data_IF_968808030093
#
_entry.id   IF_968808030093
#
_cell.length_a   1.000
_cell.length_b   1.000
_cell.length_c   1.000
_cell.angle_alpha   90.00
_cell.angle_beta   90.00
_cell.angle_gamma   90.00
#
_symmetry.space_group_name_H-M   'P 1'
#
loop_
_entity.id
_entity.type
_entity.pdbx_description
1 polymer ?
#
# COMPACT_ATOMS: atom_id res chain seq x y z
N UNK A 1 -38.05 -25.57 -7.32
CA UNK A 1 -36.56 -26.31 -6.77
C UNK A 1 -35.55 -25.26 -5.90
N UNK A 2 -35.36 -25.00 -5.09
CA UNK A 2 -34.53 -24.61 -4.13
C UNK A 2 -33.07 -25.56 -3.61
N UNK A 3 -31.82 -25.10 -4.13
CA UNK A 3 -30.36 -25.35 -3.51
C UNK A 3 -29.54 -24.52 -3.79
N UNK A 4 -29.39 -23.28 -2.93
CA UNK A 4 -28.32 -22.47 -2.43
C UNK A 4 -28.04 -23.24 -1.17
N UNK A 5 -26.90 -23.64 -1.17
CA UNK A 5 -26.09 -24.63 -0.30
C UNK A 5 -25.65 -22.94 0.87
N UNK A 6 -25.88 -22.64 1.61
CA UNK A 6 -25.10 -22.37 2.71
C UNK A 6 -24.31 -23.01 3.43
N UNK A 7 -23.27 -23.19 3.73
CA UNK A 7 -22.27 -23.50 4.40
C UNK A 7 -21.79 -22.95 5.18
N UNK A 8 -22.27 -22.69 6.44
CA UNK A 8 -21.97 -22.36 8.40
C UNK A 8 -20.83 -22.94 8.52
N UNK A 9 -19.48 -22.35 8.13
CA UNK A 9 -18.52 -23.23 8.74
C UNK A 9 -18.15 -21.96 10.67
N UNK A 10 -18.86 -23.14 11.61
CA UNK A 10 -18.80 -22.87 12.83
C UNK A 10 -17.43 -22.55 13.30
N UNK A 11 -17.16 -21.52 14.00
CA UNK A 11 -16.02 -21.45 14.98
C UNK A 11 -14.53 -21.86 14.90
N UNK A 12 -13.59 -21.66 14.01
CA UNK A 12 -12.17 -21.32 14.81
C UNK A 12 -11.98 -19.73 14.60
N UNK A 13 -11.40 -19.22 15.55
CA UNK A 13 -10.57 -17.52 15.13
C UNK A 13 -10.26 -17.83 13.60
N UNK A 14 -10.81 -17.51 12.68
CA UNK A 14 -10.82 -16.77 11.24
C UNK A 14 -9.83 -15.50 11.96
N UNK A 15 -8.31 -15.65 11.57
CA UNK A 15 -7.03 -14.93 11.83
C UNK A 15 -7.24 -14.11 10.44
N UNK A 16 -8.11 -14.13 8.98
CA UNK A 16 -8.36 -13.53 7.83
C UNK A 16 -8.95 -12.32 7.85
N UNK A 17 -8.86 -10.70 8.08
CA UNK A 17 -9.70 -10.05 7.63
C UNK A 17 -9.47 -9.59 6.58
N UNK A 18 -10.83 -9.08 5.81
CA UNK A 18 -11.19 -8.63 4.80
C UNK A 18 -11.50 -7.04 4.73
N UNK A 19 -10.25 -6.43 4.38
CA UNK A 19 -9.77 -5.06 4.49
C UNK A 19 -10.20 -4.27 2.89
N UNK A 20 -11.29 -3.34 3.12
CA UNK A 20 -11.70 -2.93 2.06
C UNK A 20 -13.06 -1.44 2.04
N UNK A 21 -13.78 -1.90 2.80
CA UNK A 21 -14.44 -1.32 2.95
C UNK A 21 -15.26 -0.51 4.28
N UNK A 22 -15.01 -1.33 5.24
CA UNK A 22 -15.35 -0.79 7.17
C UNK A 22 -14.73 0.06 8.19
N UNK A 23 -12.99 0.00 7.89
CA UNK A 23 -11.93 -0.09 8.44
C UNK A 23 -11.47 1.87 8.48
N UNK A 24 -11.96 2.57 7.13
CA UNK A 24 -11.74 3.63 6.92
C UNK A 24 -12.83 4.83 6.76
N UNK A 25 -12.93 5.79 7.30
CA UNK A 25 -13.57 6.49 7.67
C UNK A 25 -14.03 7.66 6.57
N UNK A 26 -15.37 7.46 6.08
CA UNK A 26 -15.87 8.09 4.74
C UNK A 26 -15.42 9.38 4.65
N UNK A 27 -14.79 10.06 5.99
CA UNK A 27 -14.11 11.89 5.90
C UNK A 27 -12.78 11.25 5.55
N UNK A 28 -11.94 10.44 5.02
CA UNK A 28 -10.53 10.55 5.20
C UNK A 28 -10.37 10.79 3.19
N UNK A 29 -9.33 11.58 2.94
CA UNK A 29 -9.25 11.58 1.22
C UNK A 29 -8.59 10.41 0.85
N UNK A 30 -8.29 9.72 -0.43
CA UNK A 30 -8.00 8.39 -0.69
C UNK A 30 -6.68 8.20 -0.21
N UNK A 31 -5.68 9.61 -0.46
CA UNK A 31 -4.85 8.98 0.30
C UNK A 31 -3.94 8.98 1.06
N UNK A 32 -4.99 9.52 2.69
CA UNK A 32 -4.85 9.07 3.70
C UNK A 32 -5.52 7.67 3.98
N UNK A 33 -6.70 7.33 3.38
CA UNK A 33 -6.85 6.13 3.27
C UNK A 33 -6.04 4.62 2.48
N UNK A 34 -5.44 4.96 1.32
CA UNK A 34 -4.46 4.47 0.70
C UNK A 34 -3.00 4.25 1.80
N UNK A 35 -2.53 5.16 2.55
CA UNK A 35 -1.62 5.39 3.72
C UNK A 35 -2.16 4.04 4.77
N UNK A 36 -3.22 4.11 5.18
CA UNK A 36 -3.78 3.19 6.38
C UNK A 36 -3.53 1.97 5.65
N UNK A 37 -4.41 1.78 4.44
CA UNK A 37 -4.02 0.57 3.88
C UNK A 37 -2.37 -0.14 3.73
N UNK A 38 -1.53 0.93 3.51
CA UNK A 38 -0.19 0.51 3.61
C UNK A 38 0.44 0.43 4.89
N UNK A 39 0.26 1.12 5.85
CA UNK A 39 0.33 0.65 6.90
C UNK A 39 -0.13 -0.66 7.96
N UNK A 40 -1.41 -1.19 7.43
CA UNK A 40 -1.61 -2.10 7.70
C UNK A 40 -1.02 -3.41 7.53
N UNK A 41 -0.61 -4.05 5.88
CA UNK A 41 0.28 -4.50 5.14
C UNK A 41 1.38 -4.64 6.36
N UNK A 42 2.42 -3.34 6.63
CA UNK A 42 3.36 -3.44 7.37
C UNK A 42 3.45 -3.91 8.51
N UNK A 43 2.07 -3.69 9.12
CA UNK A 43 1.77 -4.77 10.64
C UNK A 43 1.83 -5.46 10.95
N UNK A 44 1.20 -6.12 9.15
CA UNK A 44 0.70 -7.67 9.09
C UNK A 44 2.13 -8.55 8.79
N UNK A 45 2.95 -7.46 7.90
CA UNK A 45 4.04 -8.37 7.08
C UNK A 45 5.13 -8.33 8.54
N UNK A 46 5.59 -7.36 9.78
CA UNK A 46 6.36 -7.37 10.31
C UNK A 46 6.28 -8.01 11.01
N UNK A 47 5.19 -8.93 10.89
CA UNK A 47 4.73 -9.66 12.15
C UNK A 47 5.25 -10.05 13.54
N UNK A 48 5.87 -10.69 14.30
CA UNK A 48 6.12 -10.55 15.50
C UNK A 48 7.36 -9.32 16.11
N UNK A 49 8.12 -9.42 14.85
CA UNK A 49 9.58 -7.77 14.75
C UNK A 49 8.35 -6.64 14.73
N UNK A 50 7.77 -6.30 15.79
CA UNK A 50 7.45 -4.65 15.66
C UNK A 50 8.31 -3.81 15.62
N UNK A 51 8.78 -4.02 14.29
CA UNK A 51 9.59 -2.84 13.95
C UNK A 51 8.65 -1.54 14.14
N UNK A 52 9.30 -0.41 15.36
CA UNK A 52 9.01 0.37 16.17
C UNK A 52 7.64 1.72 15.59
N UNK A 53 6.66 1.50 16.09
CA UNK A 53 5.36 2.85 15.24
C UNK A 53 6.28 4.35 15.05
N UNK A 54 7.71 4.42 15.39
CA UNK A 54 8.29 5.45 14.71
C UNK A 54 8.69 4.70 13.46
N UNK A 55 9.23 4.18 12.70
CA UNK A 55 9.71 3.45 11.62
C UNK A 55 8.81 3.97 10.70
N UNK A 56 7.28 3.80 10.67
CA UNK A 56 6.17 3.83 9.65
C UNK A 56 6.02 5.90 9.40
N UNK A 57 6.11 6.21 10.96
CA UNK A 57 6.04 7.78 11.29
C UNK A 57 7.55 8.01 10.95
N UNK A 58 8.69 7.94 10.14
CA UNK A 58 9.97 8.13 9.64
C UNK A 58 10.21 8.13 8.40
N UNK A 59 9.58 7.25 7.82
CA UNK A 59 9.60 6.62 6.69
C UNK A 59 8.57 7.46 5.56
N UNK A 60 7.39 8.28 6.01
CA UNK A 60 6.36 9.20 5.35
C UNK A 60 7.13 10.69 5.87
N UNK A 61 7.59 11.02 4.76
CA UNK A 61 8.62 12.01 4.28
C UNK A 61 10.34 12.14 4.68
N UNK A 62 10.73 10.73 4.19
CA UNK A 62 11.79 10.15 4.50
C UNK A 62 12.54 10.67 2.89
N UNK A 63 13.72 10.80 2.95
CA UNK A 63 14.47 11.25 1.14
C UNK A 63 14.06 11.96 0.29
N UNK A 64 13.84 11.64 -0.81
CA UNK A 64 13.93 12.37 -1.93
C UNK A 64 12.04 11.65 -2.70
N UNK A 65 11.87 10.47 -2.46
CA UNK A 65 10.73 9.75 -2.96
C UNK A 65 9.65 9.30 -2.25
N UNK A 66 9.76 9.19 -0.71
CA UNK A 66 9.05 8.76 0.30
C UNK A 66 8.37 9.77 1.00
N UNK A 67 6.80 10.32 -0.12
CA UNK A 67 6.02 10.79 -0.10
C UNK A 67 6.14 12.45 0.03
N UNK A 68 7.22 12.87 -0.28
CA UNK A 68 7.49 14.42 0.06
C UNK A 68 6.00 14.90 0.06
N UNK A 69 5.91 15.89 1.18
CA UNK A 69 4.65 16.90 1.40
C UNK A 69 3.27 16.05 2.60
N UNK A 70 3.79 14.99 2.67
CA UNK A 70 2.83 14.13 3.83
C UNK A 70 1.74 13.49 2.82
N UNK A 71 0.52 13.33 4.17
CA UNK A 71 -0.25 12.09 3.05
C UNK A 71 -1.29 12.71 2.34
N UNK A 72 -1.61 13.87 2.22
CA UNK A 72 -2.37 14.51 1.16
C UNK A 72 -1.50 14.68 -0.49
N UNK A 73 -0.40 13.67 -0.60
CA UNK A 73 0.57 14.00 -1.86
C UNK A 73 0.93 12.69 -2.31
N UNK A 74 0.46 11.50 -2.26
CA UNK A 74 1.27 10.17 -2.09
C UNK A 74 1.60 10.08 -3.94
N UNK A 75 1.66 10.76 -4.66
CA UNK A 75 2.04 10.36 -5.93
C UNK A 75 2.51 11.67 -7.08
N UNK A 76 2.74 13.02 -6.26
CA UNK A 76 2.87 14.61 -6.47
C UNK A 76 4.22 14.79 -6.29
N UNK A 77 5.14 14.22 -5.56
CA UNK A 77 6.54 14.38 -5.34
C UNK A 77 7.73 13.53 -5.44
N UNK A 78 8.56 14.47 -5.79
CA UNK A 78 10.14 13.11 -5.84
C UNK A 78 10.94 13.62 -6.85
N UNK A 79 11.84 14.32 -7.32
CA UNK A 79 13.05 13.68 -8.59
C UNK A 79 14.43 13.65 -8.09
N UNK A 80 14.96 13.55 -8.88
CA UNK A 80 16.76 13.20 -8.64
C UNK A 80 16.72 11.03 -8.26
N UNK A 81 18.15 10.92 -8.44
CA UNK A 81 18.39 9.81 -7.64
C UNK A 81 18.46 9.57 -5.87
N UNK A 82 17.68 8.07 -5.83
CA UNK A 82 17.58 7.69 -4.58
C UNK A 82 18.72 8.08 -3.79
N UNK A 83 18.39 8.33 -2.13
CA UNK A 83 19.09 8.87 -1.27
C UNK A 83 20.09 7.48 -0.64
N UNK A 84 19.35 6.72 -0.58
CA UNK A 84 19.69 4.83 -0.25
C UNK A 84 18.25 4.12 -0.39
N UNK A 85 18.53 2.68 -0.05
CA UNK A 85 17.73 1.99 0.01
C UNK A 85 16.48 2.18 0.37
N UNK A 86 15.85 2.28 0.94
CA UNK A 86 14.49 3.16 1.53
C UNK A 86 13.91 4.46 0.69
N UNK A 87 14.61 5.30 0.32
CA UNK A 87 14.31 6.19 -0.95
C UNK A 87 14.23 5.56 -2.04
N UNK A 88 15.21 4.57 -2.47
CA UNK A 88 14.81 3.82 -3.81
C UNK A 88 13.47 2.75 -3.50
N UNK A 89 13.24 2.21 -2.55
CA UNK A 89 11.81 1.55 -2.64
C UNK A 89 10.05 2.35 -2.98
N UNK A 90 11.07 3.81 -2.43
CA UNK A 90 9.84 4.66 -2.81
C UNK A 90 9.91 5.12 -3.86
N UNK A 91 10.92 5.42 -4.61
CA UNK A 91 11.12 5.64 -5.93
C UNK A 91 10.37 4.43 -6.48
N UNK A 92 10.34 3.30 -6.31
CA UNK A 92 10.12 2.22 -7.21
C UNK A 92 8.46 2.13 -6.84
N UNK A 93 8.16 2.20 -5.63
CA UNK A 93 6.34 1.92 -5.42
C UNK A 93 5.94 3.17 -6.10
N UNK A 94 6.15 4.23 -6.82
CA UNK A 94 5.74 5.70 -7.37
C UNK A 94 5.95 5.44 -8.82
N UNK A 95 6.69 4.98 -9.28
CA UNK A 95 7.42 4.17 -10.44
C UNK A 95 6.01 3.13 -10.83
N UNK A 96 5.66 2.12 -10.05
CA UNK A 96 4.72 1.47 -9.93
C UNK A 96 3.64 1.81 -10.91
N UNK A 97 2.81 2.86 -9.54
CA UNK A 97 1.88 3.89 -9.99
C UNK A 97 1.83 4.12 -11.49
N UNK A 98 3.29 5.50 -11.87
CA UNK A 98 3.01 5.42 -13.25
C UNK A 98 2.99 4.90 -14.61
N UNK A 99 3.63 3.38 -14.15
CA UNK A 99 2.99 2.11 -15.24
C UNK A 99 1.41 2.05 -15.27
N UNK A 100 0.81 1.81 -13.82
CA UNK A 100 -0.61 1.48 -14.00
C UNK A 100 -1.13 2.78 -14.58
N UNK A 101 -0.42 3.69 -14.66
CA UNK A 101 -1.83 5.33 -15.29
C UNK A 101 -1.26 5.05 -16.58
N UNK A 102 -0.07 4.42 -17.06
CA UNK A 102 0.57 4.19 -18.66
C UNK A 102 -0.35 3.01 -19.26
N UNK A 103 0.06 1.81 -18.42
CA UNK A 103 -1.05 0.62 -18.97
C UNK A 103 -2.41 0.64 -19.44
N UNK A 104 -3.17 1.42 -18.11
CA UNK A 104 -4.21 1.64 -17.96
C UNK A 104 -5.03 2.83 -18.87
N UNK A 105 -4.51 3.72 -19.04
CA UNK A 105 -4.88 5.45 -19.58
C UNK A 105 -4.03 5.65 -21.11
N UNK A 106 -2.96 5.23 -21.68
CA UNK A 106 -2.52 4.81 -22.91
C UNK A 106 -3.67 4.50 -24.17
N UNK A 107 -4.60 4.29 -23.90
CA UNK A 107 -5.73 3.69 -24.95
C UNK A 107 -5.61 2.48 -25.30
N UNK A 108 -4.51 1.54 -24.93
CA UNK A 108 -4.22 0.62 -25.48
C UNK A 108 -4.77 -0.75 -24.70
N UNK A 109 -4.77 -0.37 -23.60
CA UNK A 109 -5.68 -1.34 -22.67
C UNK A 109 -7.40 -1.79 -22.96
N UNK A 110 -7.24 -2.72 -23.83
CA UNK A 110 -8.82 -3.01 -24.14
C UNK A 110 -10.04 -4.00 -23.20
N UNK A 111 -9.42 -3.75 -21.63
CA UNK A 111 -10.58 -4.14 -20.62
C UNK A 111 -11.34 -3.06 -20.42
N UNK A 112 -12.46 -3.87 -19.57
CA UNK A 112 -13.93 -2.45 -19.12
C UNK A 112 -13.22 -1.12 -18.56
N UNK A 113 -11.93 -1.34 -18.37
CA UNK A 113 -11.51 -0.28 -17.19
C UNK A 113 -10.46 0.74 -18.03
N UNK A 114 -11.10 1.82 -19.10
CA UNK A 114 -10.31 2.50 -19.26
C UNK A 114 -10.22 3.81 -18.92
N UNK A 115 -10.26 3.80 -17.54
CA UNK A 115 -9.88 5.01 -16.38
C UNK A 115 -9.46 4.25 -14.92
N UNK A 116 -8.02 4.18 -15.16
CA UNK A 116 -7.15 3.80 -13.73
C UNK A 116 -6.73 4.95 -13.15
N UNK A 117 -6.78 5.84 -11.75
CA UNK A 117 -6.75 6.49 -10.91
C UNK A 117 -6.24 6.23 -9.60
N UNK A 118 -4.62 5.50 -9.65
CA UNK A 118 -4.09 4.95 -8.39
C UNK A 118 -4.23 6.24 -7.14
N UNK A 119 -4.46 7.28 -7.96
CA UNK A 119 -4.89 8.84 -6.21
C UNK A 119 -5.57 8.29 -5.81
N UNK A 120 -6.62 7.51 -6.75
CA UNK A 120 -8.48 8.36 -6.03
C UNK A 120 -9.02 6.19 -6.16
N UNK A 121 -8.38 5.41 -6.51
CA UNK A 121 -8.79 3.83 -7.27
C UNK A 121 -9.03 2.96 -5.64
N UNK A 122 -9.75 2.97 -4.81
CA UNK A 122 -9.89 2.14 -3.71
C UNK A 122 -9.59 0.75 -4.14
N UNK A 123 -8.87 -0.16 -3.31
CA UNK A 123 -8.74 -1.61 -3.66
C UNK A 123 -9.11 -2.51 -2.23
N UNK A 124 -9.60 -3.56 -2.26
CA UNK A 124 -9.33 -4.55 -1.61
C UNK A 124 -8.56 -5.43 -0.91
N UNK A 125 -7.95 -5.94 -0.08
CA UNK A 125 -6.89 -6.52 0.80
C UNK A 125 -7.14 -7.64 1.36
N UNK A 126 -6.76 -9.00 1.72
CA UNK A 126 -7.24 -9.98 2.53
C UNK A 126 -5.54 -9.92 3.46
N UNK A 127 -5.82 -9.55 4.44
CA UNK A 127 -4.59 -9.34 5.74
C UNK A 127 -5.24 -10.87 6.43
N UNK A 128 -3.45 -11.67 6.74
CA UNK A 128 -3.90 -12.68 7.77
C UNK A 128 -2.78 -12.60 8.55
N UNK A 129 -3.35 -12.52 10.11
CA UNK A 129 -2.34 -11.66 11.44
C UNK A 129 -1.51 -12.91 11.72
N UNK A 130 -1.82 -14.14 11.87
CA UNK A 130 -1.57 -15.38 12.34
C UNK A 130 -0.21 -15.55 11.52
N UNK A 131 -0.46 -15.51 10.27
CA UNK A 131 0.22 -16.38 9.16
C UNK A 131 1.19 -14.78 8.21
N UNK A 132 1.06 -13.58 8.87
CA UNK A 132 1.76 -12.66 8.41
C UNK A 132 1.71 -12.63 7.23
N UNK A 133 0.53 -12.34 6.82
CA UNK A 133 0.37 -12.66 4.69
C UNK A 133 -0.74 -11.51 4.59
N UNK A 134 -0.44 -11.07 3.27
CA UNK A 134 -0.86 -10.07 2.69
C UNK A 134 -1.28 -10.56 1.32
N UNK A 135 -2.77 -10.88 0.79
CA UNK A 135 -3.06 -10.92 -0.39
C UNK A 135 -4.15 -9.84 -1.55
N UNK A 136 -3.93 -9.65 -2.13
CA UNK A 136 -4.60 -8.60 -3.22
C UNK A 136 -5.79 -9.67 -3.45
N UNK A 137 -7.04 -9.12 -3.45
CA UNK A 137 -8.35 -9.63 -3.70
C UNK A 137 -8.23 -9.85 -5.24
N UNK A 138 -8.74 -10.51 -5.69
CA UNK A 138 -8.96 -11.55 -6.89
C UNK A 138 -10.21 -11.23 -7.63
N UNK A 139 -11.19 -10.50 -6.56
CA UNK A 139 -12.40 -10.24 -7.19
C UNK A 139 -12.65 -9.29 -7.87
N UNK A 140 -11.20 -8.38 -7.37
CA UNK A 140 -11.54 -6.86 -7.81
C UNK A 140 -10.73 -6.77 -9.19
N UNK A 141 -11.13 -5.56 -10.04
CA UNK A 141 -10.72 -5.22 -11.34
C UNK A 141 -9.04 -5.51 -11.58
N UNK A 142 -8.76 -5.61 -12.69
CA UNK A 142 -6.80 -5.43 -12.92
C UNK A 142 -6.56 -4.56 -12.71
N UNK A 143 -7.40 -2.85 -12.70
CA UNK A 143 -6.83 -1.56 -11.82
C UNK A 143 -6.79 -1.89 -10.69
N UNK A 144 -7.45 -1.84 -9.87
CA UNK A 144 -7.50 -2.09 -8.36
C UNK A 144 -6.80 -2.75 -8.25
N UNK A 145 -6.11 -4.31 -8.74
CA UNK A 145 -5.43 -5.42 -8.22
C UNK A 145 -4.23 -4.83 -8.20
N UNK A 146 -3.89 -4.08 -9.62
CA UNK A 146 -2.38 -3.55 -10.46
C UNK A 146 -2.22 -2.38 -8.79
N UNK A 147 -2.78 -1.58 -8.62
CA UNK A 147 -2.87 -0.61 -7.67
C UNK A 147 -2.46 -1.85 -6.12
N UNK A 148 -2.92 -2.34 -5.86
CA UNK A 148 -2.64 -3.18 -4.63
C UNK A 148 -1.55 -4.37 -4.39
N UNK A 149 -0.94 -4.50 -5.71
CA UNK A 149 0.10 -5.23 -5.96
C UNK A 149 1.23 -3.89 -5.63
N UNK A 150 1.12 -2.64 -6.39
CA UNK A 150 1.92 -2.35 -6.05
C UNK A 150 2.38 -1.99 -4.28
N UNK A 151 1.16 -1.71 -3.61
CA UNK A 151 1.31 -1.23 -2.57
C UNK A 151 2.01 -2.55 -1.63
N UNK A 152 1.92 -3.88 -1.82
CA UNK A 152 1.85 -5.29 -1.01
C UNK A 152 3.52 -5.49 -1.60
N UNK A 153 3.92 -5.21 -2.73
CA UNK A 153 5.32 -4.96 -2.95
C UNK A 153 6.35 -4.20 -2.44
N UNK A 154 5.63 -3.19 -2.39
CA UNK A 154 6.43 -1.86 -1.38
C UNK A 154 6.62 -2.46 -0.01
N UNK A 155 5.19 -2.96 0.33
CA UNK A 155 5.34 -3.10 1.98
C UNK A 155 6.20 -4.26 1.99
N UNK A 156 6.17 -5.22 1.60
CA UNK A 156 7.16 -6.50 1.12
C UNK A 156 8.65 -5.91 1.45
N UNK A 157 9.05 -5.17 0.64
CA UNK A 157 10.52 -4.83 0.13
C UNK A 157 11.23 -3.70 1.46
N UNK A 158 9.99 -2.93 2.39
CA UNK A 158 10.49 -2.38 3.16
C UNK A 158 10.83 -3.04 4.49
N UNK A 159 9.59 -4.24 4.36
CA UNK A 159 9.41 -5.04 5.62
C UNK A 159 10.96 -6.08 5.93
N UNK A 160 10.98 -6.48 4.64
CA UNK A 160 12.15 -7.32 3.94
C UNK A 160 13.76 -6.37 4.42
N UNK A 161 14.02 -5.12 4.42
CA UNK A 161 15.03 -3.81 4.72
C UNK A 161 15.00 -4.10 6.46
N UNK A 162 16.34 -4.13 6.86
CA UNK A 162 16.77 -3.63 8.06
C UNK A 162 16.69 -2.05 8.19
N UNK A 163 15.78 -1.81 8.43
CA UNK A 163 15.17 -0.07 9.00
C UNK A 163 16.24 0.47 9.30
N UNK A 164 16.37 -0.60 10.65
CA UNK A 164 17.64 0.85 11.71
C UNK A 164 19.03 0.60 10.97
N UNK A 165 19.56 -0.29 10.01
CA UNK A 165 20.86 -0.08 9.41
C UNK A 165 20.78 0.52 8.37
N UNK A 166 19.72 1.18 7.74
CA UNK A 166 19.42 1.38 6.57
C UNK A 166 18.76 2.69 6.31
N UNK A 167 18.22 3.25 7.74
CA UNK A 167 17.74 4.41 7.91
C UNK A 167 19.10 5.56 8.20
N UNK A 168 18.87 6.72 7.51
CA UNK A 168 19.53 8.00 8.03
C UNK A 168 18.38 8.91 8.10
N UNK A 169 18.87 9.40 10.13
CA UNK A 169 17.63 10.60 10.45
C UNK A 169 18.10 12.17 9.82
N UNK A 170 19.44 12.41 8.68
CA UNK A 170 19.27 13.59 8.21
C UNK A 170 18.47 13.50 6.67
N UNK A 171 18.20 12.11 6.49
CA UNK A 171 17.05 12.39 5.37
C UNK A 171 15.82 12.54 5.46
N UNK A 172 15.18 13.05 6.73
CA UNK A 172 14.01 13.16 7.18
C UNK A 172 13.67 14.37 6.76
N UNK A 173 12.69 14.56 5.95
CA UNK A 173 12.66 15.67 5.61
C UNK A 173 11.70 16.88 6.96
N UNK A 174 12.68 17.52 7.93
CA UNK A 174 11.88 18.39 8.54
C UNK A 174 11.11 19.00 8.35
N UNK A 175 9.57 19.22 8.96
CA UNK A 175 8.78 20.57 8.22
C UNK A 175 9.77 21.40 8.26
N UNK A 176 10.16 21.81 6.94
CA UNK A 176 9.96 23.09 6.42
C UNK A 176 8.72 23.72 6.58
N UNK A 177 8.22 24.91 7.18
CA UNK A 177 7.09 25.61 7.50
C UNK A 177 6.63 25.55 8.99
#
# INVERSE_FOLDING_TARGET
MPLFELEESRGALDSRLRVGRKVLSESNSANERRQALIRIMFNVLSGRNRNNKSFIRELFNYGCHCYPGGSKNILKSGRGKPLDAIDQYCQQHKICYKCINSIFNDGQWKGDESRCNPAESSYKMIANMSAYSVRCSEDQNPCRRAICECDLNYAQQLTGLDFEANHNPDFLQRRVF
#
